data_IF_134756901515
#
_entry.id   IF_134756901515
#
_cell.length_a   1.000
_cell.length_b   1.000
_cell.length_c   1.000
_cell.angle_alpha   90.00
_cell.angle_beta   90.00
_cell.angle_gamma   90.00
#
_symmetry.space_group_name_H-M   'P 1'
#
loop_
_entity.id
_entity.type
_entity.pdbx_description
1 polymer ?
#
# COMPACT_ATOMS: atom_id res chain seq x y z
N UNK A 1 20.25 -14.85 22.85
CA UNK A 1 19.38 -15.37 21.84
C UNK A 1 18.53 -14.06 21.77
N UNK A 2 18.46 -13.47 20.76
CA UNK A 2 18.39 -13.23 19.06
C UNK A 2 17.86 -11.72 19.11
N UNK A 3 19.18 -11.11 18.55
CA UNK A 3 19.14 -9.71 17.42
C UNK A 3 20.09 -10.22 16.27
N UNK A 4 19.96 -11.24 15.54
CA UNK A 4 20.73 -11.02 14.67
C UNK A 4 20.27 -10.75 13.29
N UNK A 5 18.95 -9.76 13.34
CA UNK A 5 18.91 -8.74 11.75
C UNK A 5 18.01 -8.09 12.49
N UNK A 6 18.31 -7.07 13.19
CA UNK A 6 17.39 -5.93 14.20
C UNK A 6 18.22 -4.86 13.26
N UNK A 7 16.64 -4.88 12.13
CA UNK A 7 16.62 -3.26 11.60
C UNK A 7 15.83 -2.38 12.45
N UNK A 8 16.98 -1.65 12.76
CA UNK A 8 17.40 -0.61 13.91
C UNK A 8 16.37 0.82 13.47
N UNK A 9 15.88 0.78 13.76
CA UNK A 9 14.55 1.96 14.07
C UNK A 9 15.15 3.48 14.12
N UNK A 10 16.18 3.61 13.08
CA UNK A 10 17.06 4.90 13.27
C UNK A 10 16.46 5.99 12.15
N UNK A 11 15.87 5.49 11.47
CA UNK A 11 14.89 6.79 10.80
C UNK A 11 13.99 7.37 11.45
N UNK A 12 14.26 8.85 12.56
CA UNK A 12 13.09 9.35 13.03
C UNK A 12 12.36 10.06 11.71
N UNK A 13 11.52 9.30 11.48
CA UNK A 13 10.58 10.07 10.76
C UNK A 13 9.13 10.68 11.59
N UNK A 14 8.78 11.59 11.28
CA UNK A 14 7.50 12.11 11.75
C UNK A 14 6.02 11.59 11.18
N UNK A 15 5.44 10.96 12.00
CA UNK A 15 4.13 11.14 11.29
C UNK A 15 3.22 12.02 11.74
N UNK A 16 2.34 12.49 10.55
CA UNK A 16 1.45 13.92 11.23
C UNK A 16 0.21 13.01 11.66
N UNK A 17 -0.86 13.47 12.47
CA UNK A 17 -1.39 13.21 13.24
C UNK A 17 -2.82 12.06 11.98
N UNK A 18 -2.47 12.68 11.03
CA UNK A 18 -3.60 11.95 10.05
C UNK A 18 -3.24 10.78 10.07
N UNK A 19 -1.55 10.73 9.39
CA UNK A 19 -0.77 9.50 9.59
C UNK A 19 -0.42 8.32 10.49
N UNK A 20 -0.33 8.84 11.45
CA UNK A 20 -0.85 7.98 12.73
C UNK A 20 -1.83 7.08 12.98
N UNK A 21 -3.12 7.95 12.86
CA UNK A 21 -4.90 7.31 12.76
C UNK A 21 -4.77 6.79 11.41
N UNK A 22 -3.93 6.79 10.75
CA UNK A 22 -4.15 6.05 9.21
C UNK A 22 -3.30 4.91 8.81
N UNK A 23 -2.33 4.70 9.88
CA UNK A 23 -1.45 3.34 10.02
C UNK A 23 -2.22 2.62 10.91
N UNK A 24 -2.31 3.05 12.04
CA UNK A 24 -3.10 2.05 12.88
C UNK A 24 -4.22 1.59 12.33
N UNK A 25 -5.29 2.38 12.03
CA UNK A 25 -6.46 2.29 10.51
C UNK A 25 -6.31 0.58 10.10
N UNK A 26 -5.17 0.62 9.48
CA UNK A 26 -4.94 -0.18 8.31
C UNK A 26 -3.79 -1.10 8.35
N UNK A 27 -3.51 -1.33 9.94
CA UNK A 27 -2.60 -2.30 10.77
C UNK A 27 -0.98 -2.25 9.43
N UNK A 28 -0.65 -1.16 9.39
CA UNK A 28 0.57 -0.50 9.30
C UNK A 28 1.82 -0.66 10.24
N UNK A 29 2.83 -1.52 10.26
CA UNK A 29 3.54 -1.79 11.50
C UNK A 29 4.67 -0.45 11.44
N UNK A 30 5.24 0.22 12.12
CA UNK A 30 6.39 1.35 12.04
C UNK A 30 7.56 0.91 11.22
N UNK A 31 7.91 -0.35 11.59
CA UNK A 31 9.26 -1.08 10.57
C UNK A 31 8.59 -1.11 9.11
N UNK A 32 7.52 -1.33 8.80
CA UNK A 32 7.26 -1.06 7.09
C UNK A 32 7.12 0.37 6.82
N UNK A 33 6.50 0.91 7.54
CA UNK A 33 6.80 2.37 7.49
C UNK A 33 8.25 3.28 6.99
N UNK A 34 9.02 2.53 8.05
CA UNK A 34 10.86 3.36 8.26
C UNK A 34 11.47 2.30 6.57
N UNK A 35 10.89 1.43 6.55
CA UNK A 35 11.76 -0.10 5.20
C UNK A 35 11.26 0.98 3.92
N UNK A 36 9.75 1.76 3.69
CA UNK A 36 9.18 2.75 2.71
C UNK A 36 9.92 2.88 2.33
N UNK A 37 10.10 4.05 3.56
CA UNK A 37 11.09 5.68 3.39
C UNK A 37 11.90 5.24 3.39
N UNK A 38 12.94 4.34 3.72
CA UNK A 38 14.53 4.14 3.69
C UNK A 38 14.79 3.54 2.17
N UNK A 39 13.97 2.87 1.57
CA UNK A 39 14.46 2.23 0.24
C UNK A 39 13.26 2.22 -1.01
N UNK A 40 12.21 2.74 -1.07
CA UNK A 40 11.50 3.58 -1.58
C UNK A 40 12.29 3.70 -2.94
N UNK A 41 12.09 2.76 -4.34
CA UNK A 41 12.93 3.45 -5.28
C UNK A 41 11.64 4.15 -6.79
N UNK A 42 10.93 3.97 -6.02
CA UNK A 42 9.57 4.71 -7.00
C UNK A 42 9.12 6.00 -5.82
N UNK A 43 9.40 7.28 -6.16
CA UNK A 43 9.36 8.41 -5.67
C UNK A 43 8.65 9.23 -7.34
N UNK A 44 6.94 9.58 -7.20
CA UNK A 44 6.36 10.38 -7.97
C UNK A 44 5.67 11.65 -7.18
N UNK A 45 5.10 12.49 -8.23
CA UNK A 45 4.88 13.98 -6.85
C UNK A 45 3.44 13.68 -7.00
N UNK A 46 2.91 13.98 -5.83
CA UNK A 46 1.44 14.14 -5.52
C UNK A 46 1.29 15.65 -5.35
N UNK A 47 -0.28 15.77 -5.60
CA UNK A 47 -0.87 17.04 -4.81
C UNK A 47 0.11 18.17 -3.78
N UNK A 48 0.06 19.19 -4.40
CA UNK A 48 0.10 20.15 -2.50
C UNK A 48 1.90 19.75 -2.91
N UNK A 49 2.70 19.75 -3.49
CA UNK A 49 3.78 19.62 -3.53
C UNK A 49 4.54 18.46 -2.63
N UNK A 50 3.80 17.38 -2.76
CA UNK A 50 3.88 16.07 -1.65
C UNK A 50 4.72 14.88 -2.64
N UNK A 51 5.13 14.08 -2.21
CA UNK A 51 5.63 12.91 -2.60
C UNK A 51 4.97 11.51 -2.28
N UNK A 52 4.80 10.81 -3.42
CA UNK A 52 4.57 9.65 -3.53
C UNK A 52 5.67 8.23 -3.08
N UNK A 53 5.58 7.71 -2.08
CA UNK A 53 6.52 6.61 -2.49
C UNK A 53 6.44 5.10 -2.03
N UNK A 54 7.05 4.83 -2.90
CA UNK A 54 7.03 2.89 -3.04
C UNK A 54 7.78 2.17 -3.36
N UNK A 55 7.81 0.88 -3.17
CA UNK A 55 9.09 -0.22 -3.48
C UNK A 55 8.42 -0.72 -4.77
N UNK A 56 8.92 -0.91 -5.76
CA UNK A 56 9.09 -1.43 -7.22
C UNK A 56 8.73 -3.06 -6.59
N UNK A 57 8.70 -3.95 -7.72
CA UNK A 57 8.99 -5.16 -7.62
C UNK A 57 10.15 -5.75 -7.62
N UNK A 58 10.76 -5.05 -8.71
CA UNK A 58 12.27 -5.62 -8.75
C UNK A 58 13.29 -4.69 -8.04
N UNK A 59 12.73 -3.87 -6.88
CA UNK A 59 13.86 -3.41 -5.49
C UNK A 59 13.10 -4.24 -4.40
N UNK A 60 11.73 -4.90 -4.34
CA UNK A 60 11.61 -6.10 -3.18
C UNK A 60 12.54 -7.23 -3.40
N UNK A 61 12.66 -7.41 -4.62
CA UNK A 61 13.48 -8.38 -5.38
C UNK A 61 14.87 -8.80 -4.59
N UNK A 62 15.55 -7.56 -5.00
CA UNK A 62 17.06 -6.94 -4.44
C UNK A 62 16.66 -6.98 -2.86
N UNK A 63 15.92 -6.23 -2.33
CA UNK A 63 16.12 -6.05 -0.87
C UNK A 63 16.18 -7.73 0.15
N UNK A 64 14.94 -8.30 -0.45
CA UNK A 64 14.68 -9.86 -0.24
C UNK A 64 16.29 -10.67 -0.66
N UNK A 65 17.01 -10.44 -1.64
CA UNK A 65 18.26 -11.17 -2.05
C UNK A 65 19.19 -10.43 -0.91
N UNK A 66 18.81 -9.20 -0.24
CA UNK A 66 19.97 -9.07 0.52
C UNK A 66 20.06 -9.33 2.19
N UNK A 67 18.92 -10.29 2.26
CA UNK A 67 19.11 -10.75 3.56
C UNK A 67 17.84 -10.00 4.24
N UNK A 68 16.86 -9.30 3.86
CA UNK A 68 16.14 -8.72 5.06
C UNK A 68 14.65 -9.45 5.06
N UNK A 69 14.24 -9.06 5.97
CA UNK A 69 13.24 -10.18 6.12
C UNK A 69 12.18 -10.56 4.95
N UNK A 70 11.81 -11.62 4.89
CA UNK A 70 10.65 -11.46 3.33
C UNK A 70 9.54 -11.22 4.12
N UNK A 71 9.32 -11.26 5.23
CA UNK A 71 7.00 -11.03 5.68
C UNK A 71 7.35 -9.53 5.90
N UNK A 72 8.55 -8.88 6.06
CA UNK A 72 8.62 -6.83 6.41
C UNK A 72 8.28 -6.79 4.82
N UNK A 73 9.44 -7.11 3.95
CA UNK A 73 9.90 -6.89 2.44
C UNK A 73 8.37 -7.17 1.98
N UNK A 74 7.26 -7.92 2.01
CA UNK A 74 6.12 -8.54 1.31
C UNK A 74 5.37 -7.49 1.89
N UNK A 75 5.29 -6.94 3.30
CA UNK A 75 4.33 -6.26 3.76
C UNK A 75 4.39 -5.03 2.88
N UNK A 76 5.96 -4.36 2.98
CA UNK A 76 6.52 -3.17 2.86
C UNK A 76 6.05 -2.64 1.02
N UNK A 77 6.08 -3.80 0.37
CA UNK A 77 5.55 -3.96 -1.09
C UNK A 77 3.96 -3.36 -1.90
N UNK A 78 3.19 -3.57 -0.47
CA UNK A 78 1.95 -3.51 -0.41
C UNK A 78 1.09 -2.16 -0.03
N UNK A 79 2.57 -1.06 0.51
CA UNK A 79 2.36 -0.04 1.14
C UNK A 79 2.76 1.12 0.18
N UNK A 80 2.13 2.45 0.00
CA UNK A 80 2.19 4.09 -0.43
C UNK A 80 1.95 4.63 0.55
N UNK A 81 3.36 5.44 0.86
CA UNK A 81 3.62 6.48 1.75
C UNK A 81 3.25 7.85 1.19
N UNK A 82 2.69 8.92 1.67
CA UNK A 82 2.37 10.34 1.03
C UNK A 82 3.05 11.36 1.90
N UNK A 83 4.33 11.65 1.48
CA UNK A 83 5.25 12.96 2.42
C UNK A 83 5.68 14.00 2.28
N UNK A 84 5.53 14.55 3.12
CA UNK A 84 5.40 16.24 3.31
C UNK A 84 6.90 16.60 2.84
N UNK A 85 7.01 17.96 3.50
CA UNK A 85 8.34 18.10 3.29
C UNK A 85 9.10 17.50 4.91
N UNK A 86 10.30 17.74 4.58
CA UNK A 86 11.11 17.30 5.55
C UNK A 86 11.34 15.52 5.97
N UNK A 87 10.72 14.62 5.14
CA UNK A 87 10.54 13.42 5.57
C UNK A 87 9.34 13.34 6.45
N UNK A 88 8.31 14.11 6.64
CA UNK A 88 7.42 13.85 7.22
C UNK A 88 5.76 13.34 6.61
N UNK A 89 5.54 11.89 7.17
CA UNK A 89 4.67 11.16 6.72
C UNK A 89 3.32 12.32 6.73
N UNK A 90 3.00 12.23 5.55
CA UNK A 90 1.21 12.87 6.01
C UNK A 90 0.07 11.50 5.67
N UNK A 91 0.31 10.45 5.15
CA UNK A 91 -0.54 9.71 4.77
C UNK A 91 -0.27 7.97 4.33
N UNK A 92 -0.28 7.44 4.87
CA UNK A 92 -0.21 6.04 4.55
C UNK A 92 -1.40 5.05 3.85
N UNK A 93 -1.19 4.23 2.65
CA UNK A 93 -2.14 3.66 2.07
C UNK A 93 -1.51 1.97 2.11
N UNK A 94 -2.31 1.07 2.20
CA UNK A 94 -2.37 -0.16 2.02
C UNK A 94 -2.85 -0.75 0.26
N UNK A 95 -1.83 -0.66 -0.38
CA UNK A 95 -2.25 -1.20 -1.97
C UNK A 95 -2.37 -2.72 -1.51
N UNK A 96 -3.58 -3.42 -1.86
CA UNK A 96 -3.90 -4.45 -2.02
C UNK A 96 -4.22 -4.87 -3.26
N UNK A 97 -3.74 -6.10 -3.87
CA UNK A 97 -3.69 -6.05 -5.01
C UNK A 97 -4.91 -6.77 -5.00
N UNK A 98 -6.05 -6.09 -5.36
CA UNK A 98 -7.51 -6.01 -5.99
C UNK A 98 -7.82 -7.18 -4.77
N UNK A 99 -9.39 -6.98 -4.10
CA UNK A 99 -10.06 -7.24 -3.89
C UNK A 99 -11.28 -8.16 -4.81
N UNK A 100 -10.93 -9.31 -5.42
CA UNK A 100 -11.40 -9.80 -6.63
C UNK A 100 -13.15 -9.92 -6.89
N UNK A 101 -13.82 -9.49 -5.82
CA UNK A 101 -15.11 -9.93 -5.68
C UNK A 101 -16.04 -8.68 -5.28
N UNK A 102 -15.49 -7.60 -6.48
CA UNK A 102 -16.56 -6.70 -7.03
C UNK A 102 -16.79 -6.87 -8.72
N UNK A 103 -16.60 -7.59 -9.66
CA UNK A 103 -16.85 -8.01 -10.78
C UNK A 103 -18.58 -8.65 -10.41
N UNK A 104 -19.33 -7.94 -9.86
CA UNK A 104 -20.75 -8.54 -10.19
C UNK A 104 -21.03 -8.55 -12.24
N UNK A 105 -21.39 -9.41 -12.83
CA UNK A 105 -21.77 -9.33 -14.04
C UNK A 105 -22.90 -8.69 -14.21
N UNK A 106 -22.77 -7.37 -14.64
CA UNK A 106 -23.58 -6.45 -14.82
C UNK A 106 -24.55 -7.25 -16.34
N UNK A 107 -24.98 -8.81 -16.07
CA UNK A 107 -25.93 -9.23 -17.00
C UNK A 107 -27.25 -9.91 -16.99
N UNK A 108 -28.02 -9.37 -15.83
CA UNK A 108 -29.01 -10.34 -15.23
C UNK A 108 -30.37 -9.28 -15.16
N UNK A 109 -30.17 -7.97 -15.50
CA UNK A 109 -31.61 -6.90 -15.68
C UNK A 109 -31.88 -6.89 -17.02
N UNK A 110 -31.33 -7.05 -18.12
CA UNK A 110 -31.68 -7.01 -19.35
C UNK A 110 -32.05 -8.35 -20.20
N UNK A 111 -32.41 -9.38 -19.39
CA UNK A 111 -32.89 -10.51 -19.32
C UNK A 111 -34.62 -10.62 -18.63
N UNK A 112 -34.71 -9.75 -17.91
CA UNK A 112 -36.04 -9.34 -17.36
C UNK A 112 -36.81 -8.76 -18.17
N UNK A 113 -36.48 -7.60 -18.65
CA UNK A 113 -37.41 -6.92 -19.90
C UNK A 113 -38.07 -7.80 -21.42
N UNK A 114 -36.21 -8.38 -21.66
CA UNK A 114 -36.92 -9.03 -22.88
C UNK A 114 -37.63 -10.62 -22.76
N UNK A 115 -37.62 -11.16 -21.57
CA UNK A 115 -38.94 -12.14 -21.20
C UNK A 115 -40.66 -11.63 -21.47
N UNK A 116 -40.44 -10.22 -20.87
CA UNK A 116 -42.09 -9.23 -20.75
C UNK A 116 -42.74 -9.27 -21.52
N UNK A 117 -41.60 -9.02 -23.03
CA UNK A 117 -42.05 -8.18 -24.15
C UNK A 117 -42.46 -9.46 -25.13
N UNK A 118 -42.02 -10.63 -25.16
CA UNK A 118 -42.40 -11.95 -25.86
C UNK A 118 -43.45 -12.96 -25.25
N UNK A 119 -43.96 -12.40 -23.78
CA UNK A 119 -45.10 -12.83 -23.48
C UNK A 119 -46.68 -12.40 -23.89
N UNK A 120 -46.10 -11.59 -24.87
CA UNK A 120 -47.69 -10.42 -25.61
C UNK A 120 -48.29 -10.64 -27.23
N UNK A 121 -47.20 -11.61 -27.73
CA UNK A 121 -47.41 -11.89 -29.08
C UNK A 121 -48.24 -13.55 -29.11
#
# INVERSE_FOLDING_TARGET
MTDLFGFSSAHEFELSHHATVRVAQRCIPDEVVALVLEFADIDYPAAQGRRRLKLSHRRVGELMSEGLDYALVDKARSVELIVGRGDRVVTALRCDPMPLRRMRPRRERRSARARREMAHV
#
